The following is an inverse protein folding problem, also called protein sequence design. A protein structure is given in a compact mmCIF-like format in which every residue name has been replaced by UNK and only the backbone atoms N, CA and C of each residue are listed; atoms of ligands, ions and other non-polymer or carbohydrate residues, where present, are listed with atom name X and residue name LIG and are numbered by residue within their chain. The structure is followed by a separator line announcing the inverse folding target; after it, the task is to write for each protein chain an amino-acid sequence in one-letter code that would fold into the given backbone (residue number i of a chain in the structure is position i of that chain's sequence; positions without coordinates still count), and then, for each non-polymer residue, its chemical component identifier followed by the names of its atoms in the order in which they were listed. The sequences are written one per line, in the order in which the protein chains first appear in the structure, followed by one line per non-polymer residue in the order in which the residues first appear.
data_IF_604430771090
#
_entry.id   IF_604430771090
#
_cell.length_a   1.000
_cell.length_b   1.000
_cell.length_c   1.000
_cell.angle_alpha   90.00
_cell.angle_beta   90.00
_cell.angle_gamma   90.00
#
_symmetry.space_group_name_H-M   'P 1'
#
loop_
_entity.id
_entity.type
_entity.pdbx_description
1 polymer ?
#
# COMPACT_ATOMS: atom_id res chain seq x y z
N UNK A 1 4.05 -18.69 -16.70
CA UNK A 1 3.10 -18.40 -15.91
C UNK A 1 3.81 -17.64 -14.63
N UNK A 2 4.81 -18.31 -14.06
CA UNK A 2 5.64 -17.70 -12.81
C UNK A 2 6.03 -16.05 -13.15
N UNK A 3 6.71 -15.68 -14.56
CA UNK A 3 6.86 -14.77 -14.90
C UNK A 3 6.06 -13.57 -14.87
N UNK A 4 4.59 -14.03 -15.16
CA UNK A 4 3.95 -13.01 -15.21
C UNK A 4 2.82 -12.71 -13.62
N UNK A 5 2.96 -13.16 -12.84
CA UNK A 5 2.62 -13.55 -11.42
C UNK A 5 3.89 -12.82 -11.10
N UNK A 6 4.97 -12.81 -11.43
CA UNK A 6 6.39 -12.18 -10.79
C UNK A 6 6.10 -10.54 -10.76
N UNK A 7 5.80 -10.17 -12.77
CA UNK A 7 5.59 -8.99 -12.99
C UNK A 7 4.77 -8.30 -12.72
N UNK A 8 3.64 -8.83 -12.11
CA UNK A 8 2.25 -8.04 -11.21
C UNK A 8 2.43 -7.30 -9.90
N UNK A 9 3.32 -8.43 -9.39
CA UNK A 9 3.92 -8.12 -7.83
C UNK A 9 5.00 -7.12 -7.71
N UNK A 10 5.80 -6.50 -8.94
CA UNK A 10 6.86 -5.78 -9.32
C UNK A 10 6.24 -4.21 -9.75
N UNK A 11 5.16 -4.48 -10.19
CA UNK A 11 4.22 -3.18 -10.88
C UNK A 11 3.58 -2.96 -9.27
N UNK A 12 3.12 -3.37 -8.67
CA UNK A 12 2.27 -3.33 -7.29
C UNK A 12 3.43 -2.62 -6.59
N UNK A 13 4.88 -2.78 -6.57
CA UNK A 13 5.42 -2.78 -5.53
C UNK A 13 5.96 -1.31 -6.30
N UNK A 14 6.28 -1.44 -7.78
CA UNK A 14 6.56 -0.07 -8.30
C UNK A 14 5.09 0.97 -8.06
N UNK A 15 3.80 0.73 -8.17
CA UNK A 15 2.61 1.63 -7.46
C UNK A 15 2.86 2.10 -6.04
N UNK A 16 3.65 1.33 -5.02
CA UNK A 16 3.26 1.33 -3.80
C UNK A 16 4.09 2.20 -3.53
N UNK A 17 5.40 2.21 -4.21
CA UNK A 17 7.14 3.91 -4.11
C UNK A 17 6.46 4.84 -4.44
N UNK A 18 5.85 4.60 -5.79
CA UNK A 18 5.49 6.01 -6.40
C UNK A 18 4.25 6.54 -5.77
N UNK A 19 3.45 6.11 -4.61
CA UNK A 19 2.44 6.69 -3.88
C UNK A 19 3.20 7.21 -2.77
N UNK A 20 4.27 6.77 -1.85
CA UNK A 20 4.96 6.64 -0.20
C UNK A 20 6.08 7.70 -0.86
N UNK A 21 6.69 7.97 -2.02
CA UNK A 21 7.80 8.70 -2.11
C UNK A 21 7.13 10.23 -2.81
N UNK A 22 5.98 10.95 -2.98
CA UNK A 22 5.17 12.29 -3.21
C UNK A 22 6.25 13.21 -2.53
N UNK A 23 6.30 14.06 -3.14
CA UNK A 23 6.64 15.41 -2.32
C UNK A 23 5.80 16.24 -1.35
N UNK A 24 4.54 15.33 -1.26
CA UNK A 24 3.81 15.85 -0.44
C UNK A 24 3.46 14.96 1.06
N UNK A 25 4.52 13.80 1.07
CA UNK A 25 4.21 12.89 1.96
C UNK A 25 5.28 12.67 3.12
N UNK A 26 4.75 13.09 3.83
CA UNK A 26 5.98 13.17 4.95
C UNK A 26 5.62 11.84 6.20
N UNK A 27 5.04 11.18 6.01
CA UNK A 27 5.11 10.05 6.88
C UNK A 27 4.37 8.63 6.27
N UNK A 28 5.34 7.33 6.32
CA UNK A 28 4.57 6.49 5.90
C UNK A 28 4.90 5.07 7.03
N UNK A 29 4.03 4.85 7.90
CA UNK A 29 3.44 3.79 8.80
C UNK A 29 2.89 2.43 8.34
N UNK A 30 2.99 1.56 9.77
CA UNK A 30 2.19 0.41 9.75
C UNK A 30 0.98 0.41 10.33
N UNK A 31 -0.12 0.14 10.11
CA UNK A 31 -1.36 0.42 10.94
C UNK A 31 -2.42 -1.64 10.74
N UNK A 32 -1.70 -2.18 11.26
CA UNK A 32 -2.11 -3.58 11.36
C UNK A 32 -1.25 -4.07 10.15
N UNK A 33 -2.17 -5.35 9.48
CA UNK A 33 -1.64 -5.13 8.25
C UNK A 33 -1.72 -4.30 7.04
N UNK A 34 -2.13 -3.25 6.98
CA UNK A 34 -1.82 -1.97 6.52
C UNK A 34 -1.20 -0.94 6.46
N UNK A 35 -0.69 -0.70 5.20
CA UNK A 35 0.61 0.47 5.06
C UNK A 35 -0.44 2.11 4.88
N UNK A 36 0.04 2.89 5.92
CA UNK A 36 -0.41 4.15 5.81
C UNK A 36 0.62 5.22 5.62
N UNK A 37 -0.07 5.74 4.52
CA UNK A 37 0.96 6.99 3.62
C UNK A 37 0.57 8.28 3.98
N UNK A 38 0.52 9.34 4.52
CA UNK A 38 0.21 10.81 5.02
C UNK A 38 0.87 11.69 3.99
N UNK A 39 0.11 12.08 3.97
CA UNK A 39 0.20 13.63 2.80
C UNK A 39 -0.12 14.87 2.96
N UNK A 40 0.04 15.62 3.11
CA UNK A 40 0.77 17.43 3.61
C UNK A 40 -0.89 17.69 2.69
N UNK A 41 -1.49 18.14 2.93
CA UNK A 41 -2.92 18.91 2.11
C UNK A 41 -2.61 20.56 2.42
N UNK A 42 -1.94 20.72 3.27
CA UNK A 42 -2.09 22.52 3.62
C UNK A 42 -1.39 22.72 5.16
N UNK A 43 -1.85 23.85 5.59
CA UNK A 43 -1.37 24.30 6.59
C UNK A 43 -2.21 23.75 8.00
N UNK A 44 -1.45 22.56 8.33
CA UNK A 44 -2.20 21.83 9.37
C UNK A 44 -3.11 20.38 8.76
N UNK A 45 -3.42 19.92 8.26
CA UNK A 45 -4.10 19.51 7.15
C UNK A 45 -3.39 18.07 6.55
N UNK A 46 -3.73 16.73 6.96
CA UNK A 46 -3.36 15.95 6.03
C UNK A 46 -4.08 14.61 5.39
N UNK A 47 -4.15 14.05 4.21
CA UNK A 47 -4.72 12.73 3.94
C UNK A 47 -3.95 11.66 4.14
N UNK A 48 -4.66 10.81 4.54
CA UNK A 48 -3.98 8.70 4.82
C UNK A 48 -4.56 8.31 3.51
N UNK A 49 -3.94 7.96 2.76
CA UNK A 49 -3.80 6.75 2.42
C UNK A 49 -3.82 5.41 2.65
N UNK A 50 -4.74 4.45 2.50
CA UNK A 50 -4.17 3.11 3.18
C UNK A 50 -3.96 2.06 1.95
N UNK A 51 -2.40 1.32 1.91
CA UNK A 51 -2.63 0.14 0.96
C UNK A 51 -3.38 -1.35 2.11
N UNK A 52 -4.08 -1.93 1.50
CA UNK A 52 -4.32 -3.30 2.54
C UNK A 52 -5.17 -4.15 1.62
N UNK A 53 -5.59 -5.38 1.61
CA UNK A 53 -6.02 -6.52 1.36
C UNK A 53 -7.55 -6.34 1.12
N UNK A 54 -8.30 -6.84 0.80
CA UNK A 54 -9.69 -6.90 0.66
C UNK A 54 -10.24 -8.06 -0.31
N UNK A 55 -10.17 -8.96 0.59
CA UNK A 55 -10.55 -10.37 -0.17
C UNK A 55 -9.00 -10.61 -0.95
N UNK A 56 -9.02 -11.32 -2.16
CA UNK A 56 -7.56 -11.91 -2.65
C UNK A 56 -7.64 -10.33 -3.47
N UNK A 57 -7.58 -9.32 -3.36
CA UNK A 57 -6.92 -7.92 -3.83
C UNK A 57 -6.28 -6.85 -2.88
N UNK A 58 -5.37 -6.58 -3.61
CA UNK A 58 -4.67 -5.35 -2.33
C UNK A 58 -4.93 -4.14 -3.55
N UNK A 59 -5.66 -3.37 -2.51
CA UNK A 59 -5.76 -1.57 -2.62
C UNK A 59 -5.42 -0.71 -2.07
N UNK A 60 -5.36 0.52 -3.04
CA UNK A 60 -5.25 1.63 -2.57
C UNK A 60 -6.62 2.67 -2.00
N UNK A 61 -6.74 3.01 -0.98
CA UNK A 61 -8.06 3.64 -0.08
C UNK A 61 -7.35 4.98 -0.18
N UNK A 62 -8.50 5.84 -0.19
CA UNK A 62 -8.19 7.24 0.53
C UNK A 62 -9.62 7.91 1.44
N UNK A 63 -8.68 8.21 2.46
CA UNK A 63 -9.29 8.95 3.80
C UNK A 63 -9.09 10.47 3.31
N UNK A 64 -10.59 10.98 3.01
CA UNK A 64 -10.29 12.94 3.72
C UNK A 64 -10.64 12.96 4.69
N UNK A 65 -9.69 13.90 5.56
CA UNK A 65 -10.19 14.10 7.08
C UNK A 65 -11.66 14.74 7.35
N UNK A 66 -12.31 15.33 5.91
CA UNK A 66 -13.91 15.75 5.56
C UNK A 66 -14.75 14.85 5.29
N UNK A 67 -14.14 13.81 4.66
CA UNK A 67 -15.45 12.72 4.71
C UNK A 67 -14.96 11.48 4.81
N UNK A 68 -16.08 11.31 5.58
CA UNK A 68 -16.51 9.71 6.34
C UNK A 68 -16.72 8.81 5.10
N UNK A 69 -16.42 9.35 3.81
CA UNK A 69 -16.59 8.19 2.73
C UNK A 69 -15.32 7.78 2.49
N UNK A 70 -14.62 6.70 2.56
CA UNK A 70 -13.28 5.90 1.69
C UNK A 70 -13.82 5.77 0.12
N UNK A 71 -13.03 6.38 -0.37
CA UNK A 71 -12.97 6.29 -2.21
C UNK A 71 -12.25 5.54 -1.83
N UNK A 72 -12.47 4.12 -2.45
CA UNK A 72 -11.22 2.91 -3.06
C UNK A 72 -11.44 2.97 -5.32
N UNK A 73 -9.96 3.05 -5.16
CA UNK A 73 -9.52 2.81 -6.94
C UNK A 73 -9.57 1.60 -6.74
N UNK A 74 -9.76 1.02 -8.46
CA UNK A 74 -9.68 0.26 -9.11
C UNK A 74 -8.22 -0.57 -7.88
N UNK A 75 -8.52 -2.00 -7.47
CA UNK A 75 -7.09 -2.76 -7.34
C UNK A 75 -5.93 -2.60 -7.89
N UNK A 76 -4.63 -2.55 -7.28
CA UNK A 76 -3.49 -2.05 -7.87
C UNK A 76 -2.98 -3.41 -8.01
N UNK A 77 -3.73 -4.69 -7.37
CA UNK A 77 -3.14 -6.07 -7.55
C UNK A 77 -4.55 -7.36 -7.39
N UNK A 78 -4.58 -8.54 -8.35
CA UNK A 78 -5.60 -8.91 -7.82
C UNK A 78 -4.99 -10.80 -8.09
N UNK A 79 -6.15 -11.21 -7.05
CA UNK A 79 -5.70 -13.05 -6.73
C UNK A 79 -4.46 -12.56 -6.13
N UNK A 80 -4.24 -11.80 -5.01
CA UNK A 80 -3.04 -12.31 -3.83
C UNK A 80 -3.68 -13.26 -2.96
N UNK A 81 -2.85 -14.04 -2.29
CA UNK A 81 -3.05 -14.93 -1.33
C UNK A 81 -3.06 -14.59 0.47
N UNK A 82 -2.22 -13.18 0.07
CA UNK A 82 -1.69 -13.01 1.54
C UNK A 82 -1.19 -11.49 1.13
N UNK A 83 -0.89 -10.49 2.14
CA UNK A 83 -0.43 -9.25 2.27
C UNK A 83 -0.20 -9.16 4.17
N UNK A 84 1.02 -8.81 4.57
CA UNK A 84 1.44 -8.19 5.46
C UNK A 84 2.19 -7.27 5.14
N UNK A 85 2.37 -6.78 6.81
CA UNK A 85 2.90 -5.38 7.06
C UNK A 85 3.72 -5.48 8.06
N UNK A 86 5.39 -5.08 8.01
CA UNK A 86 6.32 -5.13 8.83
C UNK A 86 6.89 -3.76 9.28
N UNK A 87 6.92 -3.13 10.21
CA UNK A 87 7.83 -2.27 10.66
C UNK A 87 8.96 -2.20 11.55
N UNK A 88 9.96 -2.04 11.33
CA UNK A 88 11.69 -2.31 11.97
C UNK A 88 12.28 -0.78 12.09
N UNK A 89 12.20 0.12 12.88
CA UNK A 89 12.25 1.49 13.32
C UNK A 89 12.03 2.01 12.34
N UNK A 90 12.39 2.95 11.86
CA UNK A 90 11.81 3.86 10.51
C UNK A 90 11.04 3.52 9.48
N UNK A 91 11.81 1.80 9.22
CA UNK A 91 11.83 1.13 7.90
C UNK A 91 9.92 0.39 7.97
N UNK A 92 9.66 0.61 7.00
CA UNK A 92 8.50 -0.36 6.14
C UNK A 92 8.71 -1.18 5.48
N UNK A 93 8.22 -2.56 5.49
CA UNK A 93 8.42 -3.66 4.74
C UNK A 93 6.78 -4.17 4.33
N UNK A 94 6.62 -4.76 3.05
CA UNK A 94 5.26 -4.94 2.52
C UNK A 94 5.84 -6.48 2.15
N UNK A 95 5.02 -7.43 2.48
CA UNK A 95 5.08 -8.70 1.77
C UNK A 95 3.72 -8.84 1.24
N UNK A 96 3.72 -9.26 0.02
CA UNK A 96 2.80 -10.16 -0.87
C UNK A 96 3.22 -11.70 -1.14
N UNK A 97 2.17 -12.24 -1.07
CA UNK A 97 1.90 -13.75 -1.19
C UNK A 97 1.28 -13.89 -2.44
N UNK A 98 1.52 -14.55 -3.23
CA UNK A 98 0.84 -14.83 -5.05
C UNK A 98 1.85 -15.97 -5.56
N UNK A 99 1.32 -16.93 -5.56
CA UNK A 99 1.38 -18.05 -6.43
C UNK A 99 2.37 -19.17 -5.70
N UNK A 100 1.91 -19.05 -4.39
CA UNK A 100 2.42 -19.79 -3.24
C UNK A 100 3.78 -19.74 -2.80
N UNK A 101 4.02 -18.05 -3.45
CA UNK A 101 5.74 -17.24 -3.17
C UNK A 101 5.30 -16.22 -2.39
N UNK A 102 6.31 -15.57 -1.43
CA UNK A 102 6.43 -14.73 -0.51
C UNK A 102 6.79 -13.46 -1.29
N UNK A 103 7.11 -12.37 -1.30
CA UNK A 103 7.43 -11.45 -2.10
C UNK A 103 7.70 -10.77 -1.02
N UNK A 104 9.00 -9.93 -0.86
CA UNK A 104 9.11 -9.03 0.13
C UNK A 104 9.55 -7.52 -0.43
N UNK A 105 9.54 -6.26 -0.14
CA UNK A 105 10.26 -5.10 0.00
C UNK A 105 9.95 -3.91 0.61
N UNK A 106 11.38 -3.38 1.02
CA UNK A 106 11.34 -1.82 1.46
C UNK A 106 10.57 -0.76 1.13
N UNK A 107 9.40 -0.18 1.52
CA UNK A 107 9.24 0.82 1.57
C UNK A 107 9.89 2.10 1.55
#
# INVERSE_FOLDING_TARGET
MKSREMNQVYNAFSTIDYFSSKDDVFKVDKSGDTVEIYESIGNENYKIKRILKRGNNLSLVHYNETNVQEVSNNPIMENIEDFKVYKKESLVYVEITKGGEGYIKCI
#
